data_IF_094210368728
#
_entry.id   IF_094210368728
#
_cell.length_a   1.000
_cell.length_b   1.000
_cell.length_c   1.000
_cell.angle_alpha   90.00
_cell.angle_beta   90.00
_cell.angle_gamma   90.00
#
_symmetry.space_group_name_H-M   'P 1'
#
loop_
_entity.id
_entity.type
_entity.pdbx_description
1 polymer ?
#
# COMPACT_ATOMS: atom_id res chain seq x y z
N UNK A 1 1.05 6.23 31.12
CA UNK A 1 1.43 5.31 30.24
C UNK A 1 0.03 5.51 29.05
N UNK A 2 0.25 6.36 28.57
CA UNK A 2 -1.90 7.08 27.95
C UNK A 2 -1.45 7.80 26.46
N UNK A 3 0.05 8.10 26.25
CA UNK A 3 -0.44 9.40 24.68
C UNK A 3 -0.02 8.67 24.17
N UNK A 4 0.95 7.70 24.09
CA UNK A 4 1.78 6.82 22.70
C UNK A 4 0.94 6.24 22.34
N UNK A 5 0.28 5.49 22.63
CA UNK A 5 -1.08 4.86 21.98
C UNK A 5 -1.99 5.49 21.51
N UNK A 6 -2.64 6.79 22.37
CA UNK A 6 -3.75 7.29 21.53
C UNK A 6 -3.11 8.40 20.45
N UNK A 7 -2.06 8.36 19.86
CA UNK A 7 -1.12 9.32 19.02
C UNK A 7 -0.84 7.78 17.95
N UNK A 8 -1.13 6.83 18.11
CA UNK A 8 -0.71 5.97 17.46
C UNK A 8 -2.31 5.30 16.69
N UNK A 9 -3.18 4.95 17.80
CA UNK A 9 -4.26 4.46 17.08
C UNK A 9 -5.17 5.90 16.38
N UNK A 10 -4.63 6.91 16.27
CA UNK A 10 -4.92 8.35 15.43
C UNK A 10 -4.27 8.28 14.20
N UNK A 11 -2.93 7.64 14.45
CA UNK A 11 -2.29 7.65 12.95
C UNK A 11 -2.59 6.62 12.42
N UNK A 12 -3.18 5.49 12.63
CA UNK A 12 -3.94 4.17 11.63
C UNK A 12 -5.11 4.28 11.52
N UNK A 13 -5.97 5.28 11.87
CA UNK A 13 -7.13 5.38 11.55
C UNK A 13 -6.91 6.32 10.63
N UNK A 14 -5.64 7.31 10.24
CA UNK A 14 -5.42 7.88 9.23
C UNK A 14 -4.75 7.07 7.66
N UNK A 15 -4.05 6.35 8.10
CA UNK A 15 -3.70 4.98 7.51
C UNK A 15 -4.98 4.35 6.28
N UNK A 16 -5.90 3.94 7.50
CA UNK A 16 -7.13 3.21 7.02
C UNK A 16 -7.93 4.06 6.07
N UNK A 17 -8.06 5.14 6.36
CA UNK A 17 -9.01 6.19 5.59
C UNK A 17 -8.42 6.77 4.41
N UNK A 18 -6.94 7.12 4.32
CA UNK A 18 -6.31 6.81 3.12
C UNK A 18 -6.44 5.59 2.07
N UNK A 19 -6.17 4.88 2.96
CA UNK A 19 -6.05 2.82 1.68
C UNK A 19 -7.34 3.34 0.99
N UNK A 20 -8.34 3.24 2.48
CA UNK A 20 -9.88 3.11 2.00
C UNK A 20 -10.58 3.66 0.84
N UNK A 21 -9.82 5.62 0.96
CA UNK A 21 -9.93 6.47 -0.61
C UNK A 21 -9.16 5.97 -1.48
N UNK A 22 -8.11 5.58 -1.95
CA UNK A 22 -7.22 5.03 -2.92
C UNK A 22 -7.46 3.75 -3.31
N UNK A 23 -8.46 3.12 -2.48
CA UNK A 23 -8.95 1.02 -3.05
C UNK A 23 -10.54 1.87 -3.95
N UNK A 24 -11.00 2.97 -3.00
CA UNK A 24 -12.16 3.06 -3.76
C UNK A 24 -11.75 3.70 -5.39
N UNK A 25 -10.49 5.16 -5.08
CA UNK A 25 -10.79 5.46 -6.82
C UNK A 25 -10.35 4.49 -7.54
N UNK A 26 -9.11 3.62 -6.92
CA UNK A 26 -9.12 2.64 -8.16
C UNK A 26 -9.84 1.39 -8.47
N UNK A 27 -10.93 1.57 -7.45
CA UNK A 27 -11.90 0.70 -7.96
C UNK A 27 -12.53 1.36 -9.15
N UNK A 28 -13.56 2.74 -8.76
CA UNK A 28 -13.93 3.45 -9.59
C UNK A 28 -13.25 3.46 -11.01
N UNK A 29 -12.14 3.48 -11.48
CA UNK A 29 -11.83 3.38 -12.49
C UNK A 29 -11.39 2.39 -12.88
N UNK A 30 -11.57 1.35 -12.38
CA UNK A 30 -11.64 -0.21 -13.23
C UNK A 30 -9.95 -0.66 -13.20
N UNK A 31 -9.59 0.04 -12.15
CA UNK A 31 -7.69 -0.62 -12.25
C UNK A 31 -7.95 -1.78 -11.01
N UNK A 32 -8.81 -1.73 -9.94
CA UNK A 32 -9.00 -3.07 -9.01
C UNK A 32 -9.81 -3.94 -9.75
N UNK A 33 -10.11 -4.74 -10.34
CA UNK A 33 -10.47 -5.97 -10.53
C UNK A 33 -10.86 -6.99 -9.62
N UNK A 34 -9.69 -7.64 -8.88
CA UNK A 34 -9.56 -8.29 -8.04
C UNK A 34 -9.88 -7.62 -7.04
N UNK A 35 -11.05 -8.42 -5.74
CA UNK A 35 -11.07 -8.13 -4.48
C UNK A 35 -10.04 -8.25 -3.60
N UNK A 36 -9.01 -9.23 -3.81
CA UNK A 36 -8.22 -9.94 -2.95
C UNK A 36 -6.78 -8.91 -2.47
N UNK A 37 -6.89 -8.60 -4.21
CA UNK A 37 -5.70 -7.25 -4.05
C UNK A 37 -6.04 -5.99 -3.66
N UNK A 38 -7.43 -5.33 -3.42
CA UNK A 38 -7.41 -4.29 -2.63
C UNK A 38 -7.25 -4.77 -0.96
N UNK A 39 -7.64 -6.11 -0.73
CA UNK A 39 -7.29 -6.85 0.98
C UNK A 39 -6.43 -6.92 0.97
N UNK A 40 -5.10 -6.97 0.32
CA UNK A 40 -4.12 -7.32 0.15
C UNK A 40 -3.23 -6.37 0.62
N UNK A 41 -3.62 -4.75 -0.65
CA UNK A 41 -3.04 -4.06 -0.58
C UNK A 41 -2.91 -3.06 0.85
N UNK A 42 -4.34 -3.34 1.45
CA UNK A 42 -5.07 -2.81 2.76
C UNK A 42 -4.12 -3.22 3.93
N UNK A 43 -3.79 -4.42 3.75
CA UNK A 43 -3.11 -5.31 4.73
C UNK A 43 -1.40 -4.69 4.90
N UNK A 44 -1.09 -4.38 3.89
CA UNK A 44 0.52 -3.90 3.94
C UNK A 44 0.18 -2.62 4.09
N UNK A 45 -0.54 -1.81 3.55
CA UNK A 45 -0.40 -0.24 4.28
C UNK A 45 -0.43 -0.77 5.92
N UNK A 46 -0.91 -1.45 6.30
CA UNK A 46 -1.31 -1.87 7.81
C UNK A 46 -0.64 -2.16 8.56
N UNK A 47 0.25 -3.24 8.10
CA UNK A 47 1.76 -4.07 8.39
C UNK A 47 2.81 -2.79 8.46
N UNK A 48 2.86 -2.26 7.33
CA UNK A 48 3.76 -1.29 6.64
C UNK A 48 3.96 -0.12 7.49
N UNK A 49 2.66 0.06 8.01
CA UNK A 49 1.91 1.54 8.76
C UNK A 49 2.68 1.78 10.35
N UNK A 50 2.46 0.61 11.08
CA UNK A 50 2.87 -0.23 12.33
C UNK A 50 4.40 0.12 12.26
N UNK A 51 4.74 -0.74 11.53
CA UNK A 51 6.73 -0.96 11.09
C UNK A 51 7.35 0.84 10.76
N UNK A 52 6.24 1.51 10.28
CA UNK A 52 6.97 2.92 9.91
C UNK A 52 6.60 3.77 11.28
N UNK A 53 5.58 3.43 12.08
CA UNK A 53 5.62 4.61 13.22
C UNK A 53 6.28 3.97 14.38
N UNK A 54 7.32 2.95 14.48
CA UNK A 54 7.83 2.49 15.30
C UNK A 54 9.22 2.42 14.98
N UNK A 55 9.29 2.81 13.63
CA UNK A 55 11.17 3.20 13.11
C UNK A 55 10.93 4.85 13.24
N UNK A 56 9.68 5.47 13.36
CA UNK A 56 9.36 6.54 13.23
C UNK A 56 9.78 7.85 14.86
N UNK A 57 10.56 7.84 14.83
CA UNK A 57 11.50 8.99 15.88
C UNK A 57 11.69 10.39 15.77
N UNK A 58 11.26 10.93 14.44
CA UNK A 58 11.19 11.96 14.22
C UNK A 58 10.12 13.07 13.92
N UNK A 59 9.69 14.55 13.93
CA UNK A 59 9.25 15.36 13.76
C UNK A 59 8.95 15.93 12.35
N UNK A 60 9.66 15.46 11.32
CA UNK A 60 9.29 15.12 9.79
C UNK A 60 9.21 14.63 9.11
N UNK A 61 8.07 15.38 8.64
CA UNK A 61 6.83 14.72 7.75
C UNK A 61 7.53 13.46 6.66
N UNK A 62 8.20 14.32 5.84
CA UNK A 62 9.24 13.25 4.63
C UNK A 62 9.91 12.43 5.52
N UNK A 63 10.28 12.09 6.92
CA UNK A 63 11.07 11.06 6.99
C UNK A 63 10.00 9.48 6.65
N UNK A 64 8.94 9.76 7.76
CA UNK A 64 7.48 9.19 8.16
C UNK A 64 7.38 8.94 6.79
N UNK A 65 6.77 9.15 5.55
CA UNK A 65 6.78 9.40 3.99
C UNK A 65 7.81 8.23 3.80
N UNK A 66 9.12 8.43 3.63
CA UNK A 66 10.28 7.57 3.56
C UNK A 66 10.01 6.05 3.69
N UNK A 67 9.88 6.14 5.37
CA UNK A 67 9.78 5.28 6.35
C UNK A 67 8.26 3.99 5.85
N UNK A 68 7.47 4.91 5.56
CA UNK A 68 6.64 4.16 4.87
C UNK A 68 6.88 3.34 3.44
N UNK A 69 7.35 4.73 2.44
CA UNK A 69 7.12 3.79 1.14
C UNK A 69 8.02 2.67 0.97
N UNK A 70 9.25 2.45 1.81
CA UNK A 70 10.26 1.62 1.96
C UNK A 70 9.67 0.17 2.39
N UNK A 71 9.08 1.24 3.97
CA UNK A 71 8.80 -0.42 4.38
C UNK A 71 7.48 -0.96 3.44
N UNK A 72 6.52 -0.51 3.13
CA UNK A 72 5.44 -1.30 2.49
C UNK A 72 5.98 -1.94 0.64
N UNK A 73 7.02 -0.82 0.38
CA UNK A 73 7.34 -1.88 -0.91
C UNK A 73 8.78 -2.82 -0.46
N UNK A 74 9.40 -3.10 0.43
CA UNK A 74 10.00 -4.30 1.35
C UNK A 74 8.77 -5.29 1.24
N UNK A 75 7.80 -5.21 2.06
CA UNK A 75 6.28 -5.95 2.57
C UNK A 75 6.23 -6.60 0.67
N UNK A 76 6.27 -5.60 -0.41
CA UNK A 76 5.24 -5.98 -1.77
C UNK A 76 6.23 -6.94 -2.49
N UNK A 77 7.59 -6.49 -2.14
CA UNK A 77 8.73 -7.30 -2.41
C UNK A 77 8.92 -8.57 -2.55
N UNK A 78 8.54 -8.81 -0.89
CA UNK A 78 8.27 -10.48 -0.29
C UNK A 78 7.32 -11.44 -0.66
N UNK A 79 6.04 -10.60 -0.89
CA UNK A 79 4.93 -10.86 -1.65
C UNK A 79 4.95 -11.48 -2.72
N UNK A 80 5.38 -10.55 -3.58
CA UNK A 80 6.00 -10.54 -5.02
C UNK A 80 6.58 -11.78 -5.59
N UNK A 81 7.82 -11.95 -4.43
CA UNK A 81 8.89 -13.06 -4.59
C UNK A 81 8.19 -14.24 -4.31
N UNK A 82 7.35 -14.56 -3.73
CA UNK A 82 6.63 -16.06 -3.21
C UNK A 82 5.45 -16.11 -4.72
N UNK A 83 5.44 -15.17 -5.41
CA UNK A 83 4.82 -15.52 -7.24
C UNK A 83 6.39 -15.70 -7.57
N UNK A 84 7.51 -15.03 -8.03
CA UNK A 84 8.45 -15.07 -8.59
C UNK A 84 9.13 -16.70 -8.41
N UNK A 85 8.32 -17.31 -8.03
CA UNK A 85 9.11 -18.74 -7.81
C UNK A 85 8.40 -19.78 -8.42
N UNK A 86 7.28 -18.92 -9.25
CA UNK A 86 6.36 -19.81 -10.48
C UNK A 86 6.68 -19.18 -11.79
N UNK A 87 7.79 -18.43 -11.98
CA UNK A 87 8.21 -17.29 -12.98
C UNK A 87 8.52 -18.51 -14.41
N UNK A 88 9.13 -19.36 -13.75
CA UNK A 88 9.58 -20.52 -15.25
C UNK A 88 8.03 -21.03 -15.84
N UNK A 89 6.98 -20.62 -15.67
CA UNK A 89 5.70 -20.74 -16.74
C UNK A 89 6.65 -19.76 -17.78
N UNK A 90 6.79 -20.27 -18.87
CA UNK A 90 7.08 -19.40 -20.14
C UNK A 90 6.23 -17.96 -20.74
N UNK A 91 4.99 -17.84 -19.83
CA UNK A 91 3.99 -17.39 -20.49
C UNK A 91 2.88 -17.98 -21.43
N UNK A 92 3.53 -18.80 -21.83
CA UNK A 92 3.01 -19.74 -22.74
C UNK A 92 1.36 -19.76 -22.90
N UNK A 93 0.33 -19.36 -23.60
CA UNK A 93 -1.12 -19.55 -23.16
C UNK A 93 -1.55 -20.58 -22.99
N UNK A 94 -2.24 -21.22 -22.14
CA UNK A 94 -2.47 -22.52 -21.97
C UNK A 94 -3.26 -23.17 -22.76
N UNK A 95 -2.94 -24.39 -23.61
CA UNK A 95 -2.93 -24.79 -24.60
C UNK A 95 -4.47 -25.23 -25.14
N UNK A 96 -5.58 -25.23 -23.61
CA UNK A 96 -6.37 -25.39 -23.63
C UNK A 96 -7.84 -24.31 -23.71
N UNK A 97 -7.22 -23.46 -23.64
CA UNK A 97 -8.16 -21.77 -23.81
C UNK A 97 -8.05 -21.66 -25.44
N UNK A 98 -9.32 -21.52 -25.44
CA UNK A 98 -9.68 -21.00 -27.32
C UNK A 98 -8.94 -19.17 -27.38
N UNK A 99 -8.62 -19.54 -28.65
CA UNK A 99 -8.15 -18.00 -29.01
C UNK A 99 -9.23 -16.93 -29.02
N UNK A 100 -10.34 -17.30 -28.44
CA UNK A 100 -11.64 -16.38 -28.39
C UNK A 100 -12.29 -16.37 -27.30
N UNK A 101 -11.53 -16.84 -26.26
CA UNK A 101 -11.30 -16.62 -24.55
C UNK A 101 -11.07 -15.31 -24.42
N UNK A 102 -11.37 -14.23 -23.81
CA UNK A 102 -10.94 -12.99 -23.36
C UNK A 102 -9.42 -12.71 -22.97
N UNK A 103 -9.17 -11.60 -22.84
CA UNK A 103 -7.65 -11.30 -22.67
C UNK A 103 -7.15 -12.38 -21.54
N UNK A 104 -6.01 -12.79 -21.80
CA UNK A 104 -5.15 -13.86 -20.80
C UNK A 104 -4.33 -13.45 -20.12
N UNK A 105 -4.02 -13.00 -19.00
CA UNK A 105 -3.05 -11.73 -18.41
C UNK A 105 -2.36 -12.81 -17.92
N UNK A 106 -0.88 -12.86 -17.98
CA UNK A 106 0.01 -13.96 -17.65
C UNK A 106 0.82 -13.52 -16.16
N UNK A 107 1.12 -14.30 -15.75
CA UNK A 107 2.06 -14.05 -14.08
C UNK A 107 3.01 -13.31 -14.47
N UNK A 108 3.77 -12.70 -15.12
CA UNK A 108 4.72 -11.93 -15.31
C UNK A 108 3.74 -10.17 -16.06
N UNK A 109 3.05 -10.25 -16.71
CA UNK A 109 1.94 -9.36 -16.86
C UNK A 109 1.52 -8.97 -15.77
N UNK A 110 0.86 -9.76 -15.20
CA UNK A 110 0.02 -8.90 -13.43
C UNK A 110 1.11 -8.64 -12.92
N UNK A 111 2.50 -9.25 -12.46
CA UNK A 111 3.26 -8.49 -11.78
C UNK A 111 3.67 -7.17 -12.55
N UNK A 112 3.95 -6.94 -13.23
CA UNK A 112 4.59 -5.87 -14.12
C UNK A 112 3.15 -4.52 -13.55
N UNK A 113 1.79 -4.94 -13.76
CA UNK A 113 1.18 -4.08 -13.22
C UNK A 113 0.92 -3.64 -12.31
N UNK A 114 1.21 -4.40 -11.31
CA UNK A 114 1.15 -4.45 -10.01
C UNK A 114 2.82 -3.31 -9.52
N UNK A 115 3.56 -3.88 -10.31
CA UNK A 115 4.82 -2.87 -9.86
C UNK A 115 4.43 -1.05 -10.51
N UNK A 116 3.47 -1.21 -12.07
CA UNK A 116 3.45 -0.01 -12.54
C UNK A 116 2.09 0.67 -11.52
N UNK A 117 0.95 0.13 -11.07
CA UNK A 117 0.40 0.85 -9.56
C UNK A 117 1.08 0.95 -8.74
N UNK A 118 1.76 0.20 -8.06
CA UNK A 118 2.64 0.65 -6.83
C UNK A 118 3.64 2.10 -7.23
N UNK A 119 4.46 1.90 -7.85
CA UNK A 119 5.28 3.00 -8.40
C UNK A 119 4.29 4.46 -8.37
N UNK A 120 2.82 4.39 -8.65
CA UNK A 120 2.20 5.68 -8.56
C UNK A 120 1.49 5.80 -7.37
N UNK A 121 0.96 4.46 -7.24
CA UNK A 121 -0.17 4.83 -5.97
C UNK A 121 0.99 5.44 -4.38
N UNK A 122 1.61 4.46 -4.13
CA UNK A 122 2.19 4.26 -2.73
C UNK A 122 3.27 5.14 -2.66
N UNK A 123 3.48 6.10 -3.53
CA UNK A 123 4.65 7.52 -3.35
C UNK A 123 3.29 8.51 -2.48
N UNK A 124 2.64 8.86 -3.80
CA UNK A 124 1.56 10.28 -3.30
C UNK A 124 0.53 9.35 -2.23
N UNK A 125 0.58 8.06 -1.43
CA UNK A 125 -0.39 8.07 -0.18
C UNK A 125 0.76 8.15 0.55
N UNK A 126 2.11 7.99 0.73
CA UNK A 126 2.61 7.73 1.87
C UNK A 126 3.14 9.17 2.17
N UNK A 127 3.15 10.19 1.02
CA UNK A 127 2.85 11.62 1.21
C UNK A 127 1.68 12.60 2.19
N UNK A 128 0.48 12.07 1.33
CA UNK A 128 -0.62 12.17 2.01
C UNK A 128 -0.54 12.04 3.65
N UNK A 129 -0.63 10.33 3.54
CA UNK A 129 -0.61 9.94 4.82
C UNK A 129 -0.04 10.33 5.90
N UNK A 130 1.63 11.01 5.27
CA UNK A 130 2.78 11.62 6.18
C UNK A 130 2.36 13.44 6.60
N UNK A 131 1.63 13.38 6.02
CA UNK A 131 1.46 15.37 5.75
C UNK A 131 0.23 15.35 6.74
N UNK A 132 -0.73 14.64 6.34
CA UNK A 132 -2.07 14.87 7.14
C UNK A 132 -1.67 14.37 9.06
N UNK A 133 -0.78 12.96 9.09
CA UNK A 133 -0.37 12.85 10.15
C UNK A 133 0.00 13.81 10.70
N UNK A 134 1.26 14.69 10.10
CA UNK A 134 1.59 15.52 10.95
C UNK A 134 0.69 16.78 11.61
N UNK A 135 0.15 16.98 10.51
CA UNK A 135 -1.39 17.96 10.88
C UNK A 135 -1.90 17.80 11.79
N UNK A 136 -3.03 16.45 11.89
CA UNK A 136 -3.53 16.08 13.10
C UNK A 136 -3.24 15.70 14.25
N UNK A 137 -1.95 15.48 14.21
CA UNK A 137 -0.96 15.01 15.88
C UNK A 137 -0.30 16.41 16.15
N UNK A 138 0.25 17.32 15.24
CA UNK A 138 1.14 18.50 15.61
C UNK A 138 -0.16 19.40 16.22
N UNK A 139 -1.42 19.12 15.59
CA UNK A 139 -2.53 20.23 15.96
C UNK A 139 -3.12 19.80 17.29
N UNK A 140 -2.91 18.79 17.65
CA UNK A 140 -3.75 18.26 19.07
C UNK A 140 -2.59 18.97 19.78
N UNK A 141 -1.38 18.90 20.08
CA UNK A 141 -0.20 19.26 21.03
C UNK A 141 -0.63 21.39 21.49
N UNK A 142 -0.52 21.64 20.60
CA UNK A 142 -1.40 23.19 20.56
C UNK A 142 -2.82 23.44 20.49
N UNK A 143 -3.47 22.83 21.11
CA UNK A 143 -5.19 22.97 21.87
C UNK A 143 -5.56 22.26 23.24
N UNK A 144 -4.09 21.35 23.60
CA UNK A 144 -4.02 20.97 25.33
C UNK A 144 -3.16 22.01 25.92
N UNK A 145 -3.00 23.17 25.52
CA UNK A 145 -2.23 24.52 26.48
C UNK A 145 -3.25 25.17 26.86
#
# INVERSE_FOLDING_TARGET
>A
MKLTDRRFWKFEAIVLICTSICIFILWINHLLWFNFAAIAFCCLFLVGGIMAWKLYKGNQWWKLAGYLFLITTVLLAIVLFSFVWDWNDNGERPANLSPDEGHYITNNELVGIIMLLWLICVPILSCAISYIAKRVLCKNDRGEQ
#
